data_IF_631321598327
#
_entry.id   IF_631321598327
#
_cell.length_a   1.000
_cell.length_b   1.000
_cell.length_c   1.000
_cell.angle_alpha   90.00
_cell.angle_beta   90.00
_cell.angle_gamma   90.00
#
_symmetry.space_group_name_H-M   'P 1'
#
loop_
_entity.id
_entity.type
_entity.pdbx_description
1 polymer ?
#
# COMPACT_ATOMS: atom_id res chain seq x y z
N UNK A 1 -6.92 -16.98 -9.27
CA UNK A 1 -6.66 -15.82 -8.79
C UNK A 1 -7.05 -15.83 -7.00
N UNK A 2 -5.48 -15.99 -6.42
CA UNK A 2 -5.62 -16.17 -5.04
C UNK A 2 -5.77 -14.59 -4.78
N UNK A 3 -6.55 -13.62 -3.85
CA UNK A 3 -6.50 -12.23 -2.96
C UNK A 3 -5.82 -12.50 -1.30
N UNK A 4 -4.88 -12.36 -1.36
CA UNK A 4 -4.12 -12.26 0.15
C UNK A 4 -4.96 -10.80 0.69
N UNK A 5 -5.73 -10.72 1.53
CA UNK A 5 -6.52 -9.58 2.16
C UNK A 5 -5.76 -9.21 3.48
N UNK A 6 -5.11 -8.11 3.83
CA UNK A 6 -4.68 -8.05 4.89
C UNK A 6 -5.01 -6.51 5.35
N UNK A 7 -5.86 -6.41 6.43
CA UNK A 7 -5.82 -4.58 7.36
C UNK A 7 -5.15 -4.15 8.05
N UNK A 8 -5.09 -3.04 8.58
CA UNK A 8 -4.32 -2.28 9.33
C UNK A 8 -5.03 -1.19 9.53
N UNK A 9 -5.52 -0.66 11.07
CA UNK A 9 -5.68 0.79 11.00
C UNK A 9 -5.15 1.50 11.09
N UNK A 10 -5.49 2.22 10.41
CA UNK A 10 -5.18 3.97 10.12
C UNK A 10 -4.27 4.27 11.25
N UNK A 11 -4.63 4.33 12.71
CA UNK A 11 -3.85 4.93 13.96
C UNK A 11 -2.41 4.18 13.71
N UNK A 12 -2.17 3.44 12.87
CA UNK A 12 -0.58 2.78 13.33
C UNK A 12 0.16 3.61 12.24
N UNK A 13 -0.21 4.82 11.45
CA UNK A 13 0.25 5.52 10.58
C UNK A 13 0.19 6.47 11.71
N UNK A 14 -0.47 6.95 12.84
CA UNK A 14 -0.24 8.66 13.74
C UNK A 14 1.41 8.84 13.97
N UNK A 15 1.70 7.18 13.90
CA UNK A 15 3.38 7.79 14.69
C UNK A 15 4.42 7.97 14.05
N UNK A 16 3.70 8.44 12.86
CA UNK A 16 5.14 8.84 11.43
C UNK A 16 4.75 10.09 11.79
N UNK A 17 6.19 10.77 12.02
CA UNK A 17 6.18 12.17 11.97
C UNK A 17 7.11 12.59 11.11
N UNK A 18 7.60 14.19 9.92
CA UNK A 18 8.90 14.18 9.57
C UNK A 18 9.42 13.31 9.00
N UNK A 19 9.31 12.43 8.43
CA UNK A 19 9.51 10.78 7.59
C UNK A 19 10.14 11.46 6.25
N UNK A 20 11.34 11.02 5.74
CA UNK A 20 11.44 10.86 4.37
C UNK A 20 10.95 9.81 3.62
N UNK A 21 11.11 9.50 1.96
CA UNK A 21 10.07 8.99 1.28
C UNK A 21 11.00 7.69 1.38
N UNK A 22 11.68 7.55 1.54
CA UNK A 22 12.78 5.95 1.76
C UNK A 22 12.06 5.79 3.13
N UNK A 23 11.81 5.89 4.14
CA UNK A 23 11.63 5.68 5.62
C UNK A 23 9.68 5.85 5.81
N UNK A 24 9.11 6.26 4.59
CA UNK A 24 8.07 5.97 4.28
C UNK A 24 7.57 4.22 3.46
N UNK A 25 8.76 4.03 2.08
CA UNK A 25 8.47 3.24 2.04
C UNK A 25 9.04 1.93 2.85
N UNK A 26 9.89 2.04 3.19
CA UNK A 26 10.08 1.30 4.29
C UNK A 26 9.39 0.49 5.47
N UNK A 27 8.50 1.97 6.08
CA UNK A 27 7.45 1.25 6.80
C UNK A 27 6.00 0.70 6.07
N UNK A 28 5.76 1.31 5.22
CA UNK A 28 4.67 0.59 3.99
C UNK A 28 4.98 -0.94 3.80
N UNK A 29 6.00 -1.35 3.46
CA UNK A 29 6.70 -2.32 3.00
C UNK A 29 6.59 -3.27 4.30
N UNK A 30 6.99 -2.96 5.65
CA UNK A 30 6.85 -4.01 7.09
C UNK A 30 5.65 -3.69 7.06
N UNK A 31 4.46 -2.88 7.11
CA UNK A 31 3.22 -3.33 7.60
C UNK A 31 2.30 -4.17 6.73
N UNK A 32 3.07 -3.72 5.15
CA UNK A 32 2.06 -4.87 4.37
C UNK A 32 2.91 -6.15 4.52
N UNK A 33 4.06 -6.34 4.60
CA UNK A 33 5.37 -7.47 4.05
C UNK A 33 5.11 -7.54 3.21
N UNK A 34 5.40 -6.76 2.27
CA UNK A 34 5.31 -6.55 0.74
C UNK A 34 6.90 -6.15 0.51
N UNK A 35 7.27 -6.03 -0.97
CA UNK A 35 8.63 -5.80 -1.56
C UNK A 35 8.48 -4.25 -1.41
N UNK A 36 9.68 -3.63 -1.10
CA UNK A 36 10.09 -1.72 -0.82
C UNK A 36 9.84 -1.43 -2.92
N UNK A 37 9.79 -2.19 -3.42
CA UNK A 37 9.18 -1.85 -5.00
C UNK A 37 8.17 -1.95 -5.40
N UNK A 38 6.76 -2.56 -4.47
CA UNK A 38 5.56 -2.74 -4.66
C UNK A 38 5.08 -1.67 -3.82
N UNK A 39 5.77 -1.79 -2.39
CA UNK A 39 5.24 -0.51 -1.75
C UNK A 39 5.37 1.26 -2.53
N UNK A 40 6.29 1.38 -3.17
CA UNK A 40 6.85 2.59 -3.67
C UNK A 40 6.00 2.62 -5.00
N UNK A 41 4.98 1.90 -5.55
CA UNK A 41 4.26 1.58 -6.59
C UNK A 41 3.07 1.75 -5.64
N UNK A 42 2.12 1.80 -4.97
CA UNK A 42 1.39 1.41 -3.90
C UNK A 42 1.12 2.79 -3.78
N UNK A 43 2.21 3.66 -3.29
CA UNK A 43 2.45 5.03 -2.65
C UNK A 43 2.20 6.33 -3.61
N UNK A 44 2.95 5.70 -5.23
CA UNK A 44 2.76 6.41 -6.10
C UNK A 44 1.69 5.88 -6.92
N UNK A 45 0.58 5.12 -6.87
CA UNK A 45 -0.94 4.80 -6.90
C UNK A 45 -1.93 5.60 -6.27
N UNK A 46 -1.44 6.21 -5.22
CA UNK A 46 -2.13 6.48 -4.56
C UNK A 46 -2.22 7.70 -3.75
N UNK A 47 -1.21 8.59 -4.75
CA UNK A 47 -0.85 9.97 -4.42
C UNK A 47 0.20 10.35 -2.90
N UNK A 48 0.67 9.44 -2.37
CA UNK A 48 1.45 9.64 -1.22
C UNK A 48 2.16 9.48 -1.24
N UNK A 49 3.19 9.78 -1.72
CA UNK A 49 4.72 9.31 -1.82
C UNK A 49 5.17 11.09 -1.43
N UNK A 50 4.80 11.73 -1.48
CA UNK A 50 5.00 13.33 -0.95
C UNK A 50 4.59 13.37 0.07
N UNK A 51 3.59 13.09 0.49
CA UNK A 51 3.10 12.84 2.16
C UNK A 51 3.93 12.87 3.38
N UNK A 52 4.58 13.70 3.97
CA UNK A 52 5.43 13.93 4.91
C UNK A 52 4.76 13.42 6.75
N UNK A 53 3.73 13.09 6.54
CA UNK A 53 2.63 13.47 7.94
C UNK A 53 2.26 11.90 7.48
N UNK A 54 2.08 10.84 9.12
CA UNK A 54 1.16 9.73 9.07
C UNK A 54 -0.24 9.83 8.66
N UNK A 55 -0.70 11.00 8.84
CA UNK A 55 -2.05 11.25 9.15
C UNK A 55 -2.45 11.46 7.77
N UNK A 56 -1.87 12.07 7.16
CA UNK A 56 -1.70 12.26 5.61
C UNK A 56 -2.08 11.13 4.61
N UNK A 57 -0.82 10.29 4.77
CA UNK A 57 -0.71 9.01 4.33
C UNK A 57 -1.89 8.16 4.71
N UNK A 58 -2.19 8.07 5.85
CA UNK A 58 -3.45 7.54 6.43
C UNK A 58 -4.79 7.83 5.41
N UNK A 59 -4.84 8.75 5.13
CA UNK A 59 -6.39 9.29 4.58
C UNK A 59 -6.30 9.25 3.10
N UNK A 60 -4.62 9.19 2.77
CA UNK A 60 -5.18 9.14 1.17
C UNK A 60 -4.40 7.25 0.89
N UNK A 61 -4.55 6.25 2.14
CA UNK A 61 -4.29 5.52 2.07
C UNK A 61 -6.23 4.76 2.48
N UNK A 62 -6.97 5.30 3.35
CA UNK A 62 -8.26 5.31 4.09
C UNK A 62 -9.04 5.48 2.54
N UNK A 63 -9.33 4.62 1.70
CA UNK A 63 -10.01 5.15 0.41
C UNK A 63 -11.82 5.05 0.66
N UNK A 64 -12.01 3.94 1.91
CA UNK A 64 -13.30 3.98 2.13
C UNK A 64 -14.00 4.69 3.20
N UNK A 65 -12.72 5.65 3.79
CA UNK A 65 -13.37 6.47 4.81
C UNK A 65 -13.90 5.43 6.60
N UNK A 66 -13.40 3.92 6.37
CA UNK A 66 -13.87 3.51 7.38
C UNK A 66 -12.70 3.36 8.76
N UNK A 67 -11.77 3.99 8.56
CA UNK A 67 -10.66 3.75 9.67
C UNK A 67 -9.72 2.18 9.44
N UNK A 68 -10.13 1.63 7.88
CA UNK A 68 -8.80 0.56 8.24
C UNK A 68 -8.54 0.55 6.71
N UNK A 69 -7.16 0.64 6.62
CA UNK A 69 -6.39 0.30 5.20
C UNK A 69 -6.21 -1.09 4.80
N UNK A 70 -6.88 -1.39 4.05
CA UNK A 70 -7.29 -2.94 3.72
C UNK A 70 -6.22 -3.06 2.47
N UNK A 71 -4.87 -4.13 2.06
CA UNK A 71 -4.20 -4.50 1.07
C UNK A 71 -5.22 -5.49 0.43
N UNK A 72 -5.47 -5.08 -0.92
CA UNK A 72 -5.44 -6.52 -1.87
C UNK A 72 -4.04 -6.56 -2.68
N UNK A 73 -3.81 -8.11 -2.71
CA UNK A 73 -2.58 -8.38 -3.33
C UNK A 73 -3.34 -9.56 -4.10
N UNK A 74 -3.15 -9.00 -6.29
CA UNK A 74 -3.58 -9.93 -7.24
C UNK A 74 -2.58 -9.98 -7.96
N UNK A 75 -2.41 -11.45 -8.38
CA UNK A 75 -1.59 -11.94 -9.39
C UNK A 75 -2.44 -11.33 -10.63
N UNK A 76 -1.94 -10.96 -11.50
CA UNK A 76 -2.46 -10.31 -12.82
C UNK A 76 -1.62 -11.28 -14.05
N UNK A 77 -2.96 -12.16 -14.54
CA UNK A 77 -2.63 -13.48 -15.01
C UNK A 77 -2.81 -12.57 -17.28
N UNK A 78 -1.65 -13.00 -17.36
CA UNK A 78 -1.86 -12.98 -18.88
C UNK A 78 -2.64 -14.17 -19.55
N UNK A 79 -4.12 -14.35 -19.50
CA UNK A 79 -4.79 -15.62 -19.96
C UNK A 79 -4.22 -16.26 -21.21
N UNK A 80 -4.13 -15.21 -22.19
CA UNK A 80 -3.17 -15.79 -23.66
C UNK A 80 -1.99 -16.23 -23.81
N UNK A 81 -1.50 -15.88 -22.88
CA UNK A 81 0.15 -15.97 -22.67
C UNK A 81 0.39 -17.26 -21.84
N UNK A 82 -0.72 -17.29 -20.75
CA UNK A 82 -0.16 -18.34 -19.75
C UNK A 82 0.85 -17.72 -18.95
N UNK A 83 1.14 -16.83 -18.60
CA UNK A 83 2.44 -16.30 -17.75
C UNK A 83 1.30 -14.93 -17.03
N UNK A 84 2.43 -15.26 -15.93
CA UNK A 84 2.33 -13.89 -14.53
C UNK A 84 2.68 -12.95 -15.38
N UNK A 85 2.28 -11.66 -15.46
CA UNK A 85 2.83 -10.02 -15.95
C UNK A 85 2.73 -9.55 -14.90
N UNK A 86 2.61 -9.71 -13.61
CA UNK A 86 3.13 -8.36 -12.74
C UNK A 86 1.74 -9.16 -11.60
N UNK A 87 1.97 -8.29 -10.26
CA UNK A 87 1.31 -8.12 -9.08
C UNK A 87 0.55 -6.67 -8.86
N UNK A 88 -0.76 -6.96 -8.44
CA UNK A 88 -1.60 -4.90 -8.18
C UNK A 88 -1.46 -5.32 -6.93
N UNK A 89 -2.06 -3.98 -6.40
CA UNK A 89 -2.17 -3.59 -5.16
C UNK A 89 -2.80 -2.95 -5.40
N UNK A 90 -4.04 -2.42 -4.35
CA UNK A 90 -5.43 -1.72 -3.73
C UNK A 90 -5.59 -1.51 -2.69
N UNK A 91 -6.05 -0.57 -1.83
CA UNK A 91 -6.74 -0.39 -0.77
C UNK A 91 -8.17 -0.29 -1.12
N UNK A 92 -8.71 -0.88 0.01
CA UNK A 92 -10.41 -0.58 0.22
C UNK A 92 -10.89 0.25 0.62
#
# INVERSE_FOLDING_TARGET
METSKFAIGIHVFSTLTNFGVSALVTFIAGIFCIARSEARLLLDYMDAKGLFTGSAVAAALDTSGNGWIGLYIRDVWNVSKAVDIGTQYKTM
#
